data_IF_455345443600
#
_entry.id   IF_455345443600
#
_cell.length_a   1.000
_cell.length_b   1.000
_cell.length_c   1.000
_cell.angle_alpha   90.00
_cell.angle_beta   90.00
_cell.angle_gamma   90.00
#
_symmetry.space_group_name_H-M   'P 1'
#
loop_
_entity.id
_entity.type
_entity.pdbx_description
1 polymer ?
#
# COMPACT_ATOMS: atom_id res chain seq x y z
N UNK A 1 -46.70 17.91 -37.84
CA UNK A 1 -46.84 18.86 -36.08
C UNK A 1 -46.05 16.92 -35.53
N UNK A 2 -45.31 17.52 -34.97
CA UNK A 2 -44.52 16.23 -34.18
C UNK A 2 -44.93 17.12 -32.38
N UNK A 3 -45.56 15.89 -31.22
CA UNK A 3 -45.14 16.63 -30.00
C UNK A 3 -44.95 14.77 -29.43
N UNK A 4 -43.51 14.96 -29.41
CA UNK A 4 -42.69 13.64 -28.25
C UNK A 4 -42.49 14.72 -26.79
N UNK A 5 -43.59 13.73 -25.92
CA UNK A 5 -43.17 14.12 -24.62
C UNK A 5 -42.04 13.56 -24.09
N UNK A 6 -40.63 13.77 -23.54
CA UNK A 6 -39.75 13.74 -22.78
C UNK A 6 -39.70 14.29 -21.42
N UNK A 7 -39.99 13.25 -20.67
CA UNK A 7 -39.75 13.19 -18.93
C UNK A 7 -38.30 12.28 -18.34
N UNK A 8 -37.51 14.34 -18.34
CA UNK A 8 -36.11 13.82 -18.11
C UNK A 8 -36.04 14.42 -16.66
N UNK A 9 -36.06 13.34 -15.41
CA UNK A 9 -35.75 13.66 -14.42
C UNK A 9 -34.60 14.14 -14.13
N UNK A 10 -33.82 15.31 -13.86
CA UNK A 10 -32.21 15.89 -13.64
C UNK A 10 -32.46 15.58 -12.12
N UNK A 11 -31.39 14.68 -12.07
CA UNK A 11 -30.71 14.82 -10.00
C UNK A 11 -29.59 15.50 -10.71
N UNK A 12 -29.68 17.01 -10.67
CA UNK A 12 -28.76 17.70 -10.12
C UNK A 12 -28.63 18.96 -9.09
N UNK A 13 -28.66 18.20 -7.82
CA UNK A 13 -28.03 19.77 -6.83
C UNK A 13 -28.01 19.11 -5.31
N UNK A 14 -26.96 18.61 -5.25
CA UNK A 14 -26.35 18.89 -4.04
C UNK A 14 -24.79 19.86 -3.79
N UNK A 15 -25.62 20.68 -3.94
CA UNK A 15 -24.00 21.82 -3.98
C UNK A 15 -22.96 21.42 -2.96
N UNK A 16 -21.85 21.65 -3.56
CA UNK A 16 -20.66 20.98 -2.76
C UNK A 16 -20.18 22.11 -1.96
N UNK A 17 -20.74 22.04 -0.40
CA UNK A 17 -19.99 22.97 0.57
C UNK A 17 -18.85 22.41 0.74
N UNK A 18 -18.61 23.12 -0.19
CA UNK A 18 -16.18 23.15 0.63
C UNK A 18 -16.84 23.44 2.26
N UNK A 19 -16.45 22.91 3.06
CA UNK A 19 -16.31 22.72 4.18
C UNK A 19 -14.80 22.50 5.16
N UNK A 20 -14.23 24.08 4.76
CA UNK A 20 -13.36 23.77 5.88
C UNK A 20 -13.21 22.47 6.88
N UNK A 21 -12.59 21.30 6.80
CA UNK A 21 -11.90 20.45 7.38
C UNK A 21 -11.68 21.15 8.52
N UNK A 22 -12.53 20.93 9.74
CA UNK A 22 -12.22 21.06 11.45
C UNK A 22 -10.62 20.42 11.97
N UNK A 23 -9.94 21.24 12.11
CA UNK A 23 -8.72 20.38 12.74
C UNK A 23 -9.16 19.65 13.98
N UNK A 24 -9.09 18.54 13.54
CA UNK A 24 -9.29 17.47 14.61
C UNK A 24 -8.35 16.84 15.90
N UNK A 25 -8.04 18.29 16.37
CA UNK A 25 -7.07 18.39 17.51
C UNK A 25 -8.09 18.16 18.53
N UNK A 26 -8.46 16.91 19.77
CA UNK A 26 -8.72 17.68 20.82
C UNK A 26 -7.57 18.58 21.60
N UNK A 27 -8.20 19.37 22.62
CA UNK A 27 -7.60 20.79 22.86
C UNK A 27 -6.31 20.28 23.80
N UNK A 28 -6.17 18.78 23.88
CA UNK A 28 -5.01 18.36 24.76
C UNK A 28 -4.34 17.59 24.70
N UNK A 29 -4.26 17.39 23.29
CA UNK A 29 -2.99 16.35 22.53
C UNK A 29 -1.59 16.71 22.40
N UNK A 30 -0.82 16.24 22.82
CA UNK A 30 0.75 16.42 23.18
C UNK A 30 0.67 16.67 21.74
N UNK A 31 1.66 17.97 21.03
CA UNK A 31 1.86 18.38 19.97
C UNK A 31 3.79 18.13 20.03
N UNK A 32 4.45 17.75 20.70
CA UNK A 32 5.63 17.19 20.28
C UNK A 32 6.81 16.48 21.85
N UNK A 33 7.30 15.57 21.36
CA UNK A 33 7.77 14.31 21.73
C UNK A 33 9.19 14.08 21.37
N UNK A 34 9.95 13.04 21.97
CA UNK A 34 11.29 12.22 21.48
C UNK A 34 10.64 11.32 20.55
N UNK A 35 9.66 10.80 20.94
CA UNK A 35 9.71 9.19 20.61
C UNK A 35 8.25 9.45 19.70
N UNK A 36 8.02 9.68 18.83
CA UNK A 36 6.91 9.25 17.68
C UNK A 36 5.90 8.05 17.43
N UNK A 37 4.73 7.85 18.35
CA UNK A 37 3.88 6.62 18.40
C UNK A 37 3.41 6.24 17.11
N UNK A 38 4.03 5.41 15.97
CA UNK A 38 3.60 5.18 14.44
C UNK A 38 2.05 4.34 14.54
N UNK A 39 1.91 3.86 15.83
CA UNK A 39 0.87 3.32 16.64
C UNK A 39 -0.51 4.30 16.72
N UNK A 40 -0.24 5.76 16.69
CA UNK A 40 -1.41 6.68 16.89
C UNK A 40 -2.07 6.52 16.03
N UNK A 41 -3.45 6.47 16.85
CA UNK A 41 -5.01 5.48 16.18
C UNK A 41 -4.88 4.43 15.26
N UNK A 42 -3.78 3.63 15.04
CA UNK A 42 -3.35 2.49 13.81
C UNK A 42 -4.47 1.52 14.40
N UNK A 43 -5.43 1.12 13.98
CA UNK A 43 -6.15 -0.08 13.80
C UNK A 43 -5.38 -1.19 13.47
N UNK A 44 -5.22 -2.72 14.48
CA UNK A 44 -4.66 -3.64 14.26
C UNK A 44 -5.38 -4.46 12.99
N UNK A 45 -4.40 -4.89 11.75
CA UNK A 45 -5.78 -5.64 10.94
C UNK A 45 -6.01 -6.75 11.13
N UNK A 46 -5.73 -7.58 12.37
CA UNK A 46 -7.25 -8.08 13.09
C UNK A 46 -8.05 -7.62 13.60
N UNK A 47 -8.54 -6.53 14.27
CA UNK A 47 -9.50 -5.90 14.63
C UNK A 47 -10.19 -5.30 12.96
N UNK A 48 -9.62 -4.46 12.39
CA UNK A 48 -10.18 -4.99 10.94
C UNK A 48 -10.69 -6.24 10.02
N UNK A 49 -10.17 -7.30 10.47
CA UNK A 49 -11.07 -8.69 10.05
C UNK A 49 -11.54 -8.89 11.05
N UNK A 50 -12.33 -8.61 12.23
CA UNK A 50 -13.40 -8.82 13.10
C UNK A 50 -14.53 -8.03 12.43
N UNK A 51 -14.31 -7.09 11.79
CA UNK A 51 -15.49 -5.70 11.29
C UNK A 51 -16.50 -6.76 10.42
N UNK A 52 -17.48 -6.71 10.51
CA UNK A 52 -18.87 -7.52 9.72
C UNK A 52 -19.08 -7.08 8.57
N UNK A 53 -18.32 -5.79 8.27
CA UNK A 53 -18.50 -5.24 6.76
C UNK A 53 -17.32 -5.81 6.00
N UNK A 54 -15.79 -6.28 6.86
CA UNK A 54 -14.81 -6.86 6.05
C UNK A 54 -14.80 -8.31 5.81
N UNK A 55 -14.55 -8.63 5.09
CA UNK A 55 -14.30 -9.75 4.12
C UNK A 55 -12.62 -9.71 3.80
N UNK A 56 -11.95 -10.78 5.11
CA UNK A 56 -10.45 -11.13 5.43
C UNK A 56 -10.12 -12.42 4.90
N UNK A 57 -9.29 -12.35 4.19
CA UNK A 57 -8.54 -13.45 3.16
C UNK A 57 -8.25 -14.41 4.78
N UNK A 58 -8.04 -15.72 4.66
CA UNK A 58 -7.85 -16.96 5.47
C UNK A 58 -5.97 -16.81 5.97
N UNK A 59 -5.35 -17.38 6.90
CA UNK A 59 -4.41 -17.57 7.17
C UNK A 59 -3.71 -18.41 5.89
N UNK A 60 -2.64 -18.79 5.23
CA UNK A 60 -1.79 -19.00 4.08
C UNK A 60 -1.92 -20.55 3.92
N UNK A 61 -2.23 -21.30 5.50
CA UNK A 61 -2.31 -22.49 5.77
C UNK A 61 -3.27 -22.98 5.52
N UNK A 62 -4.67 -21.99 5.13
CA UNK A 62 -5.78 -22.77 4.54
C UNK A 62 -6.20 -22.28 2.88
N UNK A 63 -4.75 -21.85 2.90
CA UNK A 63 -4.94 -21.19 0.76
C UNK A 63 -4.23 -22.67 -0.16
N UNK A 64 -5.10 -22.58 -1.09
CA UNK A 64 -4.56 -23.62 -1.63
C UNK A 64 -3.99 -22.71 -3.31
N UNK A 65 -2.16 -23.22 -3.52
CA UNK A 65 -1.47 -22.22 -4.25
C UNK A 65 -1.45 -23.05 -5.47
N UNK A 66 -2.37 -22.63 -6.97
CA UNK A 66 -2.72 -22.93 -8.10
C UNK A 66 -2.50 -21.86 -9.18
N UNK A 67 -1.78 -21.77 -9.61
CA UNK A 67 -2.02 -20.42 -10.44
C UNK A 67 -1.48 -19.37 -10.26
N UNK A 68 -1.62 -18.25 -10.92
CA UNK A 68 -1.38 -16.53 -10.57
C UNK A 68 -3.09 -15.85 -10.23
N UNK A 69 -3.87 -17.16 -10.44
CA UNK A 69 -4.90 -16.65 -9.91
C UNK A 69 -5.27 -16.78 -8.27
N UNK A 70 -4.93 -17.81 -7.86
CA UNK A 70 -4.48 -17.85 -6.64
C UNK A 70 -3.91 -17.04 -5.71
N UNK A 71 -2.80 -16.08 -5.84
CA UNK A 71 -2.21 -15.38 -5.25
C UNK A 71 -2.51 -14.24 -5.17
N UNK A 72 -3.88 -13.85 -5.28
CA UNK A 72 -4.69 -12.86 -4.49
C UNK A 72 -5.57 -13.08 -3.26
N UNK A 73 -4.96 -14.14 -2.99
CA UNK A 73 -5.94 -15.11 -1.72
C UNK A 73 -5.07 -14.89 -0.31
N UNK A 74 -3.51 -14.69 -0.74
CA UNK A 74 -2.77 -14.64 0.08
C UNK A 74 -2.09 -13.20 0.68
N UNK A 75 -2.79 -13.49 2.21
CA UNK A 75 -2.42 -12.24 2.67
C UNK A 75 -1.04 -11.39 2.50
N UNK A 76 -1.15 -9.77 2.24
CA UNK A 76 -0.19 -9.10 1.93
C UNK A 76 0.39 -9.22 3.95
N UNK A 77 1.64 -8.87 3.55
CA UNK A 77 3.02 -8.85 4.42
C UNK A 77 3.24 -10.11 5.01
N UNK A 78 2.96 -10.93 4.50
CA UNK A 78 3.13 -12.53 4.62
C UNK A 78 4.32 -13.22 4.26
N UNK A 79 5.09 -14.18 4.75
CA UNK A 79 6.46 -14.59 3.68
C UNK A 79 6.07 -15.46 2.28
N UNK A 80 5.19 -16.04 2.71
CA UNK A 80 4.60 -16.69 0.77
C UNK A 80 4.36 -15.23 0.07
N UNK A 81 3.75 -14.28 0.65
CA UNK A 81 3.61 -12.66 -0.15
C UNK A 81 4.57 -12.19 -0.95
N UNK A 82 5.12 -12.10 0.08
CA UNK A 82 6.98 -11.56 -0.51
C UNK A 82 7.37 -12.19 -1.34
N UNK A 83 7.42 -13.74 -1.14
CA UNK A 83 7.95 -14.98 -1.81
C UNK A 83 7.43 -14.93 -3.25
N UNK A 84 6.14 -14.86 -3.52
CA UNK A 84 5.41 -14.68 -4.88
C UNK A 84 6.13 -13.01 -5.44
N UNK A 85 6.70 -12.32 -4.99
CA UNK A 85 7.03 -11.17 -5.64
C UNK A 85 8.23 -11.45 -6.41
N UNK A 86 9.04 -12.58 -5.95
CA UNK A 86 10.11 -12.85 -7.16
C UNK A 86 10.17 -13.52 -8.64
N UNK A 87 10.71 -12.64 -9.02
CA UNK A 87 10.52 -12.49 -10.49
C UNK A 87 9.32 -12.38 -11.57
N UNK A 88 8.51 -11.34 -10.55
CA UNK A 88 7.86 -10.60 -11.18
C UNK A 88 7.20 -9.25 -11.27
N UNK A 89 6.62 -8.80 -11.83
CA UNK A 89 6.81 -6.70 -12.33
C UNK A 89 5.87 -6.62 -11.07
N UNK A 90 5.75 -5.95 -10.40
CA UNK A 90 4.24 -5.40 -9.26
C UNK A 90 4.59 -4.39 -9.34
N UNK A 91 3.55 -3.46 -8.70
CA UNK A 91 3.35 -2.00 -8.35
C UNK A 91 4.40 -1.26 -7.63
N UNK A 92 5.06 -2.31 -6.39
CA UNK A 92 6.71 -1.60 -5.83
C UNK A 92 6.94 -1.12 -6.81
N UNK A 93 7.72 -1.90 -8.13
CA UNK A 93 8.98 -1.60 -8.81
C UNK A 93 8.41 -0.85 -10.22
N UNK A 94 6.96 -0.63 -10.42
CA UNK A 94 6.16 -0.64 -11.49
C UNK A 94 7.01 0.87 -11.84
N UNK A 95 7.30 2.15 -10.56
CA UNK A 95 7.25 3.19 -11.24
C UNK A 95 8.87 3.63 -11.99
N UNK A 96 9.69 2.37 -11.35
CA UNK A 96 11.21 2.40 -11.91
C UNK A 96 11.32 1.91 -13.10
N UNK A 97 10.24 1.02 -13.39
CA UNK A 97 10.17 0.29 -14.59
C UNK A 97 9.78 1.00 -16.06
N UNK A 98 8.46 2.00 -15.06
CA UNK A 98 8.43 3.03 -16.24
C UNK A 98 9.00 4.40 -16.97
N UNK A 99 10.52 3.86 -15.65
CA UNK A 99 11.45 5.54 -15.85
C UNK A 99 11.34 6.44 -15.20
N UNK A 100 9.64 6.35 -14.39
CA UNK A 100 9.97 7.73 -13.89
C UNK A 100 10.48 8.33 -12.26
N UNK A 101 11.64 7.39 -12.20
CA UNK A 101 12.33 7.01 -11.23
C UNK A 101 13.91 7.79 -11.52
N UNK A 102 13.89 7.85 -13.21
CA UNK A 102 15.21 8.24 -13.85
C UNK A 102 15.41 9.07 -13.56
N UNK A 103 16.92 9.70 -13.51
CA UNK A 103 17.54 11.36 -13.39
C UNK A 103 16.61 12.20 -14.68
N UNK A 104 16.88 11.84 -15.65
CA UNK A 104 16.12 12.69 -16.84
C UNK A 104 14.93 12.99 -17.14
N UNK A 105 13.84 12.33 -16.54
CA UNK A 105 12.54 12.22 -15.85
C UNK A 105 12.06 13.74 -15.32
N UNK A 106 10.81 14.13 -16.49
CA UNK A 106 10.52 15.37 -15.54
C UNK A 106 9.67 14.75 -13.87
N UNK A 107 10.05 14.66 -12.96
CA UNK A 107 9.90 14.27 -11.52
C UNK A 107 9.17 15.61 -11.00
N UNK A 108 9.50 16.67 -11.31
CA UNK A 108 8.20 17.73 -11.03
C UNK A 108 6.75 17.37 -11.78
N UNK A 109 6.63 17.56 -13.14
CA UNK A 109 5.42 17.28 -13.63
C UNK A 109 4.54 15.93 -12.51
N UNK A 110 5.33 14.89 -12.64
CA UNK A 110 4.65 13.95 -11.68
C UNK A 110 4.28 14.20 -9.90
N UNK A 111 4.55 15.27 -9.90
CA UNK A 111 4.49 15.37 -8.54
C UNK A 111 5.65 14.48 -7.32
N UNK A 112 6.78 14.43 -8.11
CA UNK A 112 7.81 13.49 -7.26
C UNK A 112 8.45 14.60 -6.66
N UNK A 113 9.57 14.23 -5.47
CA UNK A 113 10.54 14.97 -5.01
C UNK A 113 11.94 15.01 -6.39
N UNK A 114 12.62 15.92 -6.05
CA UNK A 114 14.02 16.17 -6.93
C UNK A 114 14.92 15.65 -6.05
N UNK A 115 14.91 15.21 -4.80
CA UNK A 115 15.99 14.33 -4.22
C UNK A 115 16.01 12.65 -4.62
N UNK A 116 15.21 12.47 -5.43
CA UNK A 116 15.42 10.78 -6.23
C UNK A 116 16.90 10.62 -5.78
N UNK A 117 17.14 8.98 -5.55
CA UNK A 117 18.37 8.41 -5.82
C UNK A 117 18.08 7.60 -7.42
N UNK A 118 18.93 8.05 -8.08
CA UNK A 118 19.13 7.13 -9.57
C UNK A 118 19.05 6.06 -9.48
N UNK A 119 19.24 5.04 -10.47
CA UNK A 119 19.19 3.45 -10.29
C UNK A 119 17.95 2.52 -10.00
N UNK A 120 17.10 3.43 -10.11
CA UNK A 120 15.11 1.95 -9.97
C UNK A 120 15.37 1.01 -11.00
N UNK A 121 15.81 1.59 -12.06
CA UNK A 121 15.83 -0.05 -12.92
C UNK A 121 16.72 -1.01 -12.74
N UNK A 122 17.80 -0.90 -12.55
CA UNK A 122 18.73 -1.96 -11.15
C UNK A 122 17.85 -3.01 -10.39
N UNK A 123 17.13 -2.35 -9.57
CA UNK A 123 15.99 -3.15 -8.87
C UNK A 123 14.88 -4.43 -9.69
N UNK A 124 14.64 -3.65 -10.40
CA UNK A 124 13.55 -4.31 -11.62
C UNK A 124 14.53 -5.45 -12.21
N UNK A 125 15.31 -5.07 -12.90
CA UNK A 125 16.36 -6.30 -12.98
C UNK A 125 16.59 -7.09 -12.86
N UNK A 126 17.26 -6.76 -11.58
CA UNK A 126 17.02 -7.85 -10.30
C UNK A 126 16.14 -9.05 -9.51
N UNK A 127 15.28 -8.13 -9.65
CA UNK A 127 13.94 -8.45 -9.45
C UNK A 127 13.37 -9.73 -10.67
N UNK A 128 13.30 -9.55 -11.39
CA UNK A 128 12.93 -10.38 -12.47
C UNK A 128 13.70 -11.19 -12.93
N UNK A 129 15.09 -11.08 -12.80
CA UNK A 129 15.80 -12.33 -12.83
C UNK A 129 15.73 -13.23 -11.55
N UNK A 130 14.85 -13.00 -10.38
CA UNK A 130 14.71 -13.83 -9.13
C UNK A 130 13.79 -15.36 -9.72
N UNK A 131 14.63 -16.08 -9.59
CA UNK A 131 13.55 -17.61 -9.66
C UNK A 131 12.05 -17.18 -8.89
N UNK A 132 11.00 -17.38 -9.74
CA UNK A 132 9.76 -17.42 -9.38
C UNK A 132 9.31 -18.49 -8.53
N UNK A 133 8.60 -18.11 -7.43
CA UNK A 133 7.81 -18.98 -6.27
C UNK A 133 6.58 -19.00 -7.01
N UNK A 134 6.33 -20.40 -6.66
CA UNK A 134 4.92 -20.52 -7.30
C UNK A 134 4.45 -21.03 -8.69
N UNK A 135 4.11 -21.74 -9.50
CA UNK A 135 3.87 -21.72 -11.07
C UNK A 135 2.73 -21.02 -11.37
N UNK A 136 2.87 -20.15 -12.30
CA UNK A 136 2.16 -18.64 -12.95
C UNK A 136 0.82 -19.33 -14.01
N UNK A 137 1.38 -20.39 -14.80
CA UNK A 137 -0.04 -21.39 -15.61
C UNK A 137 0.20 -22.48 -14.80
N UNK A 138 -1.00 -22.92 -14.55
CA UNK A 138 -1.28 -24.33 -14.28
C UNK A 138 -2.38 -25.06 -15.49
N UNK A 139 -2.92 -25.85 -15.08
CA UNK A 139 -4.12 -26.44 -16.01
C UNK A 139 -5.42 -25.91 -15.26
N UNK A 140 -6.48 -25.40 -16.42
CA UNK A 140 -7.83 -24.66 -16.05
C UNK A 140 -8.26 -25.48 -14.79
N UNK A 141 -8.48 -26.56 -14.87
CA UNK A 141 -9.32 -27.46 -14.06
C UNK A 141 -8.55 -27.18 -12.13
N UNK A 142 -7.27 -27.45 -12.49
CA UNK A 142 -6.31 -26.90 -11.02
C UNK A 142 -6.67 -25.55 -10.61
N UNK A 143 -6.61 -24.31 -11.48
CA UNK A 143 -6.24 -23.29 -11.03
C UNK A 143 -7.92 -22.67 -10.64
N UNK A 144 -9.44 -23.28 -11.29
CA UNK A 144 -10.41 -23.07 -11.52
C UNK A 144 -11.16 -24.03 -9.39
N UNK A 145 -10.36 -25.56 -9.55
CA UNK A 145 -10.68 -26.02 -8.09
C UNK A 145 -10.21 -24.96 -7.01
N UNK A 146 -8.64 -24.82 -7.06
CA UNK A 146 -8.39 -23.82 -6.07
C UNK A 146 -8.82 -22.81 -6.19
N UNK A 147 -9.14 -21.77 -6.95
CA UNK A 147 -10.21 -21.02 -6.96
C UNK A 147 -11.76 -21.34 -5.80
N UNK A 148 -12.10 -22.34 -6.57
CA UNK A 148 -13.22 -22.91 -5.19
C UNK A 148 -12.66 -23.43 -3.70
N UNK A 149 -11.65 -23.99 -4.01
CA UNK A 149 -10.94 -24.07 -2.73
C UNK A 149 -11.05 -22.61 -1.33
N UNK A 150 -10.27 -22.10 -2.11
CA UNK A 150 -9.92 -20.49 -1.41
C UNK A 150 -11.30 -19.93 -1.48
N UNK A 151 -12.24 -19.69 -2.13
CA UNK A 151 -13.72 -18.65 -1.93
C UNK A 151 -14.12 -19.86 -0.79
N UNK A 152 -14.08 -20.95 -0.82
CA UNK A 152 -14.81 -21.52 0.89
C UNK A 152 -14.07 -21.42 2.05
N UNK A 153 -12.81 -21.23 2.02
CA UNK A 153 -12.05 -21.26 2.83
C UNK A 153 -11.64 -20.07 3.52
N UNK A 154 -12.27 -19.05 2.32
CA UNK A 154 -12.26 -17.38 2.97
C UNK A 154 -13.65 -17.16 3.58
N UNK A 155 -14.34 -17.78 3.05
CA UNK A 155 -15.91 -17.70 3.65
C UNK A 155 -16.36 -18.68 4.80
N UNK A 156 -15.63 -19.56 5.10
CA UNK A 156 -15.35 -20.07 6.44
C UNK A 156 -15.02 -18.96 6.95
N UNK A 157 -13.60 -18.60 7.29
CA UNK A 157 -13.01 -17.84 7.95
C UNK A 157 -13.88 -17.10 8.36
N UNK A 158 -14.16 -16.43 7.63
CA UNK A 158 -15.39 -14.98 8.00
C UNK A 158 -16.67 -15.55 8.69
N UNK A 159 -17.18 -16.63 8.55
CA UNK A 159 -18.02 -16.99 9.23
C UNK A 159 -18.09 -17.20 10.62
N UNK A 160 -16.32 -18.02 10.83
CA UNK A 160 -16.28 -18.43 12.19
C UNK A 160 -16.00 -16.77 12.96
N UNK A 161 -15.58 -15.93 12.37
CA UNK A 161 -15.31 -14.49 12.99
C UNK A 161 -17.06 -13.90 13.21
N UNK A 162 -17.72 -13.93 12.54
CA UNK A 162 -19.11 -13.36 12.77
C UNK A 162 -19.77 -14.21 13.73
N UNK A 163 -19.53 -15.55 13.89
CA UNK A 163 -19.91 -16.07 15.01
C UNK A 163 -18.99 -15.77 16.42
N UNK A 164 -18.06 -15.56 16.39
CA UNK A 164 -17.42 -15.03 17.28
C UNK A 164 -17.84 -13.91 17.90
N UNK A 165 -17.61 -12.94 17.14
CA UNK A 165 -18.29 -11.79 17.29
C UNK A 165 -20.02 -11.87 17.96
N UNK A 166 -20.23 -12.47 17.50
CA UNK A 166 -22.21 -12.51 18.53
C UNK A 166 -22.15 -13.20 19.54
N UNK A 167 -20.92 -14.22 19.72
CA UNK A 167 -20.08 -15.02 21.02
C UNK A 167 -20.10 -13.87 22.07
N UNK A 168 -19.18 -13.36 21.78
CA UNK A 168 -18.74 -12.27 22.78
C UNK A 168 -19.87 -10.83 22.84
N UNK A 169 -20.67 -9.89 21.74
CA UNK A 169 -21.82 -9.70 22.20
C UNK A 169 -22.59 -9.77 23.05
N UNK A 170 -23.27 -11.52 22.98
CA UNK A 170 -23.82 -12.05 23.68
C UNK A 170 -23.79 -12.00 25.26
N UNK A 171 -22.24 -12.40 25.50
CA UNK A 171 -21.62 -12.28 26.80
C UNK A 171 -22.06 -11.39 27.33
N UNK A 172 -21.31 -9.77 27.07
CA UNK A 172 -21.78 -8.66 27.62
C UNK A 172 -22.98 -8.65 28.44
N UNK A 173 -23.85 -8.90 27.46
CA UNK A 173 -25.45 -8.91 28.16
C UNK A 173 -25.74 -9.85 29.11
N UNK A 174 -25.38 -10.55 29.57
CA UNK A 174 -25.69 -11.11 30.73
C UNK A 174 -24.92 -10.87 31.91
N UNK A 175 -23.74 -9.89 31.97
CA UNK A 175 -22.50 -9.87 32.93
C UNK A 175 -22.85 -8.28 33.24
N UNK A 176 -24.25 -7.92 34.16
CA UNK A 176 -24.67 -6.90 34.73
C UNK A 176 -24.49 -7.14 36.12
N UNK A 177 -23.84 -7.98 37.12
CA UNK A 177 -24.02 -8.15 38.55
C UNK A 177 -21.99 -9.01 38.38
N UNK A 178 -21.11 -8.55 38.13
CA UNK A 178 -19.77 -8.25 38.68
C UNK A 178 -18.64 -7.57 38.96
N UNK A 179 -18.32 -6.95 40.17
CA UNK A 179 -17.04 -6.03 39.45
C UNK A 179 -16.05 -6.70 39.59
N UNK A 180 -15.22 -6.39 38.49
CA UNK A 180 -14.03 -7.24 38.34
C UNK A 180 -12.87 -5.82 38.24
N UNK A 181 -11.60 -5.80 39.06
CA UNK A 181 -10.33 -5.46 38.91
C UNK A 181 -9.35 -5.67 38.30
N UNK A 182 -8.92 -4.55 37.08
CA UNK A 182 -9.04 -4.32 36.17
C UNK A 182 -6.82 -4.87 36.37
N UNK A 183 -6.66 -5.97 36.06
CA UNK A 183 -5.53 -6.43 35.94
C UNK A 183 -5.02 -5.99 34.36
N UNK A 184 -3.83 -5.50 34.39
CA UNK A 184 -3.43 -4.79 32.97
C UNK A 184 -2.28 -6.46 32.60
N UNK A 185 -2.68 -6.90 31.64
CA UNK A 185 -1.79 -7.93 30.56
C UNK A 185 -2.51 -8.27 29.34
N UNK A 186 -1.93 -7.28 28.45
CA UNK A 186 -2.95 -7.31 27.02
C UNK A 186 -1.07 -7.26 26.00
N UNK A 187 -0.69 -8.63 26.19
CA UNK A 187 0.04 -9.16 24.94
C UNK A 187 -0.53 -9.12 23.48
N UNK A 188 -0.41 -7.77 23.02
CA UNK A 188 -1.04 -7.81 22.01
C UNK A 188 0.00 -8.56 20.24
N UNK A 189 -0.67 -9.25 19.73
CA UNK A 189 0.29 -9.93 18.83
C UNK A 189 0.31 -8.76 17.70
N UNK A 190 2.12 -9.06 17.36
CA UNK A 190 2.30 -8.05 16.28
C UNK A 190 1.77 -8.36 14.64
N UNK A 191 0.87 -7.38 14.53
CA UNK A 191 0.15 -7.21 12.88
C UNK A 191 1.12 -6.99 12.00
N UNK A 192 1.57 -8.39 11.25
CA UNK A 192 2.57 -8.51 10.02
C UNK A 192 2.24 -7.51 8.47
N UNK A 193 2.45 -6.26 8.72
CA UNK A 193 2.98 -5.95 7.61
C UNK A 193 4.43 -6.16 6.77
N UNK A 194 4.47 -7.35 6.30
CA UNK A 194 6.18 -7.27 6.11
C UNK A 194 7.05 -5.88 5.19
N UNK A 195 7.68 -5.56 5.78
CA UNK A 195 8.63 -4.41 5.44
C UNK A 195 9.17 -3.60 6.60
N UNK A 196 8.67 -3.76 7.71
CA UNK A 196 8.87 -2.97 8.86
C UNK A 196 10.61 -3.19 9.47
N UNK A 197 10.62 -4.74 9.71
CA UNK A 197 12.33 -5.52 9.95
C UNK A 197 12.95 -5.27 8.98
N UNK A 198 12.67 -5.04 7.55
CA UNK A 198 13.46 -4.82 6.49
C UNK A 198 14.27 -3.38 6.43
N UNK A 199 12.91 -2.33 6.71
CA UNK A 199 13.21 -1.05 6.31
C UNK A 199 13.83 -0.77 7.94
N UNK A 200 13.84 -1.05 9.45
CA UNK A 200 14.40 -1.50 10.28
C UNK A 200 16.27 -1.54 10.15
N UNK A 201 16.47 -2.86 9.45
CA UNK A 201 17.71 -3.14 9.18
C UNK A 201 18.41 -2.46 8.23
N UNK A 202 17.48 -1.84 7.20
CA UNK A 202 17.99 -0.80 6.46
C UNK A 202 18.52 0.82 6.93
N UNK A 203 17.34 0.85 7.77
CA UNK A 203 17.76 2.39 8.47
C UNK A 203 19.11 2.04 9.78
N UNK A 204 18.97 0.69 10.27
CA UNK A 204 20.36 0.66 11.19
C UNK A 204 21.44 0.64 10.11
N UNK A 205 21.57 0.22 9.11
CA UNK A 205 23.04 0.44 8.17
C UNK A 205 23.29 2.15 7.82
N UNK A 206 22.39 3.29 7.82
CA UNK A 206 22.94 4.27 7.65
C UNK A 206 23.43 4.90 8.97
N UNK A 207 24.95 4.78 8.72
CA UNK A 207 25.42 5.63 9.22
C UNK A 207 25.47 7.14 9.38
N UNK A 208 25.38 8.15 10.75
CA UNK A 208 25.13 9.33 10.69
C UNK A 208 26.29 10.03 9.83
N UNK A 209 25.98 10.76 9.28
CA UNK A 209 26.99 12.01 8.40
C UNK A 209 27.59 12.57 9.67
N UNK A 210 28.56 12.68 10.14
CA UNK A 210 29.62 13.05 10.76
C UNK A 210 29.84 14.35 10.71
N UNK A 211 29.73 15.27 11.22
CA UNK A 211 30.48 16.80 10.67
C UNK A 211 31.93 16.68 10.36
N UNK A 212 32.54 16.60 9.46
CA UNK A 212 33.87 17.09 7.95
C UNK A 212 34.97 18.03 9.21
N UNK A 213 35.14 17.55 10.23
CA UNK A 213 37.01 18.46 10.88
C UNK A 213 37.46 18.18 9.62
N UNK A 214 38.01 19.29 9.36
CA UNK A 214 39.28 19.35 8.36
C UNK A 214 40.43 19.12 9.69
N UNK A 215 41.45 18.40 9.29
CA UNK A 215 42.73 18.57 9.20
C UNK A 215 43.75 16.99 8.87
N UNK A 216 44.26 17.39 8.40
CA UNK A 216 45.57 15.95 9.06
C UNK A 216 46.06 14.32 7.29
N UNK A 217 46.54 14.63 6.73
CA UNK A 217 47.16 13.75 5.99
C UNK A 217 48.45 12.38 6.45
N UNK A 218 47.95 11.50 6.55
CA UNK A 218 48.86 10.50 6.63
C UNK A 218 48.18 9.47 6.11
N UNK A 219 49.08 8.62 4.84
CA UNK A 219 48.96 7.40 4.31
C UNK A 219 48.75 6.08 5.04
N UNK A 220 48.77 5.35 5.24
CA UNK A 220 48.85 3.75 5.27
C UNK A 220 48.86 2.66 4.18
N UNK A 221 49.50 2.12 3.56
CA UNK A 221 49.41 1.31 3.03
C UNK A 221 48.71 -0.05 3.54
N UNK A 222 48.22 -0.92 3.38
CA UNK A 222 48.00 -2.57 3.76
C UNK A 222 46.78 -3.49 3.93
N UNK A 223 46.77 -4.41 3.19
CA UNK A 223 45.90 -5.27 2.64
C UNK A 223 44.16 -5.12 2.86
N UNK A 224 44.00 -5.78 1.42
CA UNK A 224 42.77 -6.27 0.77
C UNK A 224 42.23 -7.46 2.00
N UNK A 225 41.21 -7.22 2.80
CA UNK A 225 40.54 -8.51 2.94
C UNK A 225 39.67 -9.27 2.47
N UNK A 226 39.19 -9.54 1.30
CA UNK A 226 38.25 -10.25 0.43
C UNK A 226 37.59 -10.58 1.74
N UNK A 227 36.37 -9.93 2.08
CA UNK A 227 35.28 -10.62 2.59
C UNK A 227 34.04 -11.12 1.74
N UNK A 228 34.08 -12.50 1.99
CA UNK A 228 33.46 -13.48 1.05
C UNK A 228 31.53 -12.92 1.58
N UNK A 229 31.22 -13.04 0.20
CA UNK A 229 29.55 -13.01 0.39
C UNK A 229 28.76 -14.23 0.85
N UNK A 230 28.48 -14.09 1.62
CA UNK A 230 27.32 -15.48 2.67
C UNK A 230 26.58 -14.39 3.55
N UNK A 231 25.31 -13.83 2.91
CA UNK A 231 24.37 -13.32 3.46
C UNK A 231 23.34 -14.95 3.75
N UNK A 232 23.14 -15.21 4.60
CA UNK A 232 22.78 -16.50 4.99
C UNK A 232 20.87 -15.78 5.66
N UNK A 233 19.65 -16.26 5.10
CA UNK A 233 18.66 -16.72 5.98
C UNK A 233 19.02 -17.32 6.87
N UNK A 234 18.02 -16.96 7.58
CA UNK A 234 17.33 -17.48 9.48
C UNK A 234 17.38 -16.53 10.14
N UNK A 235 16.49 -15.41 10.34
CA UNK A 235 15.69 -15.13 11.81
C UNK A 235 15.19 -15.75 12.03
N UNK A 236 15.33 -16.96 13.17
CA UNK A 236 14.51 -18.48 13.36
C UNK A 236 13.81 -17.57 14.63
N UNK A 237 12.83 -18.17 14.84
CA UNK A 237 11.58 -17.98 15.93
C UNK A 237 11.91 -17.98 17.52
N UNK A 238 13.01 -16.88 17.83
CA UNK A 238 13.64 -16.87 18.72
C UNK A 238 14.19 -15.20 19.06
N UNK A 239 13.63 -14.56 17.81
CA UNK A 239 13.61 -12.89 17.85
C UNK A 239 12.80 -12.66 18.85
N UNK A 240 12.45 -12.10 20.19
CA UNK A 240 11.71 -11.37 21.24
C UNK A 240 11.31 -9.99 20.44
N UNK A 241 9.56 -10.60 20.03
CA UNK A 241 9.49 -9.44 20.11
C UNK A 241 9.59 -8.32 20.43
N UNK A 242 9.76 -6.96 19.60
CA UNK A 242 9.88 -5.78 20.16
C UNK A 242 8.33 -5.14 20.29
N UNK A 243 8.52 -5.15 21.76
CA UNK A 243 6.90 -4.08 22.32
C UNK A 243 6.47 -2.63 21.27
N UNK A 244 5.66 -2.75 21.20
CA UNK A 244 5.49 -1.33 19.73
C UNK A 244 6.01 0.03 20.72
N UNK A 245 6.11 0.33 21.95
CA UNK A 245 7.13 1.29 22.51
C UNK A 245 8.42 0.90 21.84
N UNK A 246 9.36 0.12 22.31
CA UNK A 246 10.88 -0.69 21.64
C UNK A 246 10.78 0.21 20.30
N UNK A 247 10.12 -0.36 19.07
CA UNK A 247 10.13 -0.45 17.85
C UNK A 247 9.90 0.92 17.75
N UNK A 248 9.00 1.76 18.26
CA UNK A 248 9.10 3.06 18.03
C UNK A 248 10.24 4.18 18.09
N UNK A 249 10.85 3.68 19.54
CA UNK A 249 12.21 3.80 19.61
C UNK A 249 13.50 3.71 18.79
N UNK A 250 13.18 2.16 18.63
CA UNK A 250 13.98 2.08 17.03
C UNK A 250 14.33 2.94 16.28
N UNK A 251 12.52 2.91 15.85
CA UNK A 251 12.59 3.77 14.13
C UNK A 251 12.96 5.39 15.00
N UNK A 252 12.80 6.26 15.61
CA UNK A 252 13.22 7.39 16.14
C UNK A 252 14.58 7.76 16.17
N UNK A 253 15.03 6.59 16.54
CA UNK A 253 16.64 6.37 16.49
C UNK A 253 17.03 6.41 14.71
N UNK A 254 16.14 5.95 14.08
CA UNK A 254 16.26 6.02 12.17
C UNK A 254 16.36 7.38 11.61
N UNK A 255 15.45 8.34 12.30
CA UNK A 255 14.82 10.04 11.78
C UNK A 255 13.65 9.56 11.27
N UNK A 256 13.50 10.78 10.86
CA UNK A 256 12.49 10.99 9.98
C UNK A 256 11.99 10.30 9.31
N UNK A 257 12.51 9.80 8.14
CA UNK A 257 12.73 8.88 7.05
C UNK A 257 12.14 7.29 7.30
N UNK A 258 12.69 7.00 8.27
CA UNK A 258 12.39 5.14 8.93
C UNK A 258 10.82 5.58 9.74
N UNK A 259 10.82 6.93 10.74
CA UNK A 259 8.98 6.99 10.76
C UNK A 259 8.03 7.02 9.77
N UNK A 260 8.69 7.38 8.65
CA UNK A 260 7.47 8.09 7.30
C UNK A 260 7.26 6.63 6.87
N UNK A 261 8.22 6.02 6.49
CA UNK A 261 8.24 4.55 6.21
C UNK A 261 7.18 3.63 6.66
N UNK A 262 7.44 3.55 8.09
CA UNK A 262 6.58 2.57 9.17
C UNK A 262 5.23 3.44 9.47
N UNK A 263 5.25 4.87 9.19
CA UNK A 263 3.91 5.01 9.45
C UNK A 263 2.69 4.77 8.06
N UNK A 264 3.35 4.78 6.85
CA UNK A 264 2.97 4.30 5.90
C UNK A 264 1.93 3.12 5.91
N UNK A 265 2.69 2.25 6.54
CA UNK A 265 2.69 0.88 6.79
C UNK A 265 1.33 0.51 8.08
N UNK A 266 1.88 1.11 8.89
CA UNK A 266 1.17 0.98 10.48
C UNK A 266 -0.55 1.80 9.97
N UNK A 267 -0.73 2.37 9.27
CA UNK A 267 -1.66 3.14 9.14
C UNK A 267 -3.00 2.71 8.00
N UNK A 268 -2.68 1.80 7.48
CA UNK A 268 -3.23 1.13 6.09
C UNK A 268 -4.57 0.72 6.75
N UNK A 269 -4.38 -0.26 7.57
CA UNK A 269 -5.85 -0.73 8.17
C UNK A 269 -6.95 0.07 8.73
N UNK A 270 -6.23 1.33 9.42
CA UNK A 270 -6.96 2.43 9.97
C UNK A 270 -7.61 3.72 8.82
N UNK A 271 -7.17 3.62 7.89
CA UNK A 271 -7.46 3.92 6.57
C UNK A 271 -8.70 3.39 5.94
N UNK A 272 -8.15 2.24 5.78
CA UNK A 272 -9.78 0.99 5.17
C UNK A 272 -10.75 0.91 6.05
N UNK A 273 -10.65 0.93 7.59
CA UNK A 273 -11.53 0.89 8.57
C UNK A 273 -12.70 2.39 8.30
N UNK A 274 -11.94 3.31 8.05
CA UNK A 274 -12.60 4.57 8.17
C UNK A 274 -13.83 4.70 6.54
N UNK A 275 -12.86 4.20 5.87
CA UNK A 275 -13.57 4.21 4.49
C UNK A 275 -15.22 2.78 4.69
N UNK A 276 -14.68 2.34 5.13
CA UNK A 276 -15.42 1.14 5.76
C UNK A 276 -17.01 1.52 6.74
N UNK A 277 -16.61 2.57 7.31
CA UNK A 277 -17.28 3.09 8.27
C UNK A 277 -18.01 3.97 7.78
N UNK A 278 -17.51 5.38 7.02
CA UNK A 278 -17.97 6.08 6.18
C UNK A 278 -19.09 5.92 5.18
N UNK A 279 -18.71 4.48 4.47
CA UNK A 279 -19.62 4.09 3.17
C UNK A 279 -20.53 3.45 3.87
N UNK A 280 -21.61 3.39 4.27
CA UNK A 280 -22.45 2.49 5.11
C UNK A 280 -23.16 2.03 4.16
N UNK A 281 -23.10 0.42 4.29
CA UNK A 281 -23.55 -0.83 3.57
C UNK A 281 -22.83 -0.93 3.06
N UNK A 282 -21.71 -0.97 2.71
CA UNK A 282 -20.48 -1.08 1.64
C UNK A 282 -19.83 -2.12 2.45
N UNK A 283 -19.03 -3.38 1.38
CA UNK A 283 -17.96 -4.60 2.42
C UNK A 283 -17.02 -3.93 1.18
N UNK A 284 -16.05 -4.04 2.24
CA UNK A 284 -14.33 -4.10 1.62
C UNK A 284 -13.79 -5.31 2.04
N UNK A 285 -12.68 -5.91 1.00
CA UNK A 285 -12.49 -7.45 0.75
C UNK A 285 -10.88 -6.90 1.14
N UNK A 286 -10.20 -7.64 1.73
CA UNK A 286 -8.67 -7.99 1.58
C UNK A 286 -8.03 -8.07 0.58
N UNK A 287 -7.46 -7.99 0.07
CA UNK A 287 -6.61 -8.27 -1.02
C UNK A 287 -4.88 -8.63 -1.44
N UNK A 288 -4.80 -9.81 -2.08
CA UNK A 288 -3.21 -10.69 -2.20
C UNK A 288 -2.73 -9.86 -3.25
N UNK A 289 -1.97 -10.68 -3.79
CA UNK A 289 -1.44 -10.39 -5.27
C UNK A 289 -2.22 -10.58 -6.49
N UNK A 290 -2.62 -9.91 -7.42
CA UNK A 290 -3.41 -9.88 -8.11
C UNK A 290 -2.83 -9.74 -9.58
N UNK A 291 -3.03 -10.93 -9.83
CA UNK A 291 -1.94 -11.24 -11.12
C UNK A 291 -2.64 -10.45 -12.79
N UNK A 292 -2.30 -9.90 -13.36
CA UNK A 292 -2.43 -9.53 -14.75
C UNK A 292 -2.38 -10.61 -15.72
N UNK A 293 -4.07 -11.13 -16.10
CA UNK A 293 -4.14 -12.45 -16.80
C UNK A 293 -4.02 -11.37 -18.08
N UNK A 294 -2.77 -12.49 -19.19
CA UNK A 294 -2.88 -12.22 -20.47
C UNK A 294 -3.68 -12.38 -21.48
N UNK A 295 -5.22 -12.95 -21.04
CA UNK A 295 -6.02 -12.91 -21.69
C UNK A 295 -6.96 -11.69 -21.55
N UNK A 296 -6.34 -10.82 -20.44
CA UNK A 296 -7.68 -9.81 -20.42
C UNK A 296 -7.00 -8.34 -20.88
N UNK A 297 -5.69 -8.30 -21.78
CA UNK A 297 -4.85 -7.53 -22.56
C UNK A 297 -5.30 -8.09 -24.01
N UNK A 298 -6.67 -6.71 -24.69
CA UNK A 298 -6.96 -7.00 -26.17
C UNK A 298 -5.42 -6.76 -26.77
N UNK A 299 -5.60 -7.43 -28.10
CA UNK A 299 -4.95 -7.58 -29.22
C UNK A 299 -4.45 -6.43 -29.96
N UNK A 300 -4.94 -5.43 -29.73
CA UNK A 300 -5.28 -4.04 -30.78
C UNK A 300 -4.58 -2.85 -29.88
N UNK A 301 -4.06 -3.66 -28.46
CA UNK A 301 -3.04 -3.00 -27.62
C UNK A 301 -1.94 -3.44 -28.25
N UNK A 302 -1.43 -3.99 -28.85
CA UNK A 302 0.06 -4.45 -29.73
C UNK A 302 1.16 -4.66 -28.03
N UNK A 303 0.17 -5.12 -27.60
CA UNK A 303 1.50 -5.26 -26.55
C UNK A 303 2.18 -6.27 -26.73
N UNK A 304 3.73 -6.72 -26.34
CA UNK A 304 5.00 -7.94 -27.51
C UNK A 304 4.69 -8.65 -25.78
N UNK A 305 5.60 -9.67 -25.65
CA UNK A 305 6.31 -10.39 -24.27
C UNK A 305 6.61 -9.38 -23.44
N UNK A 306 5.57 -9.99 -22.01
CA UNK A 306 5.37 -9.56 -21.12
C UNK A 306 6.52 -10.60 -19.70
N UNK A 307 6.78 -9.71 -18.86
CA UNK A 307 6.91 -10.97 -17.50
C UNK A 307 5.63 -10.92 -17.17
N UNK A 308 5.46 -12.26 -15.99
CA UNK A 308 4.71 -11.97 -15.39
C UNK A 308 4.46 -10.40 -14.66
N UNK A 309 2.84 -10.06 -14.69
CA UNK A 309 2.94 -8.41 -13.90
C UNK A 309 1.91 -8.82 -13.16
N UNK A 310 1.89 -8.10 -11.87
CA UNK A 310 0.38 -7.71 -10.79
C UNK A 310 0.66 -7.06 -10.08
N UNK A 311 -0.67 -6.55 -9.12
CA UNK A 311 -0.54 -5.73 -8.56
C UNK A 311 -1.51 -6.09 -7.42
N UNK A 312 -1.06 -5.26 -5.71
CA UNK A 312 -1.42 -5.59 -4.79
C UNK A 312 -2.15 -4.14 -4.05
N UNK A 313 -3.25 -4.26 -4.54
CA UNK A 313 -4.38 -2.91 -3.89
C UNK A 313 -4.42 -2.98 -2.27
N UNK A 314 -4.34 -1.96 -1.83
CA UNK A 314 -4.80 -1.87 -0.21
C UNK A 314 -5.57 -2.75 -0.02
N UNK A 315 -6.63 -2.46 -0.76
CA UNK A 315 -7.91 -3.48 -0.52
C UNK A 315 -9.07 -3.35 -2.01
N UNK A 316 -10.04 -3.98 -2.08
CA UNK A 316 -10.94 -3.77 -2.80
C UNK A 316 -12.64 -3.12 -2.18
N UNK A 317 -13.62 -2.41 -2.40
CA UNK A 317 -14.87 -1.90 -1.94
C UNK A 317 -15.73 -1.92 -2.91
N UNK A 318 -17.11 -3.18 -2.57
CA UNK A 318 -18.00 -2.51 -3.17
C UNK A 318 -19.32 -2.00 -2.36
N UNK A 319 -19.73 -0.50 -2.82
CA UNK A 319 -20.25 0.33 -2.33
C UNK A 319 -21.67 -0.45 -1.81
N UNK A 320 -23.06 0.25 -1.49
CA UNK A 320 -23.96 -0.22 -0.92
C UNK A 320 -24.75 -0.05 -2.54
N UNK A 321 -24.34 0.93 -3.60
CA UNK A 321 -24.78 0.64 -4.77
C UNK A 321 -24.60 -0.52 -5.38
N UNK A 322 -23.56 -1.12 -5.08
CA UNK A 322 -23.06 -2.35 -6.23
C UNK A 322 -21.65 -1.76 -6.91
N UNK A 323 -21.18 -0.73 -7.18
CA UNK A 323 -20.14 -0.42 -7.46
C UNK A 323 -18.71 -0.62 -6.69
N UNK A 324 -17.94 -1.24 -7.40
CA UNK A 324 -16.86 -2.10 -7.13
C UNK A 324 -15.38 -1.30 -7.58
N UNK A 325 -14.68 -0.82 -6.89
CA UNK A 325 -13.24 -0.25 -6.61
C UNK A 325 -12.25 -0.80 -6.29
N UNK A 326 -11.11 -0.74 -7.13
CA UNK A 326 -9.79 -0.89 -6.38
C UNK A 326 -9.47 0.39 -5.02
N UNK A 327 -9.39 0.34 -4.22
CA UNK A 327 -8.78 1.18 -3.19
C UNK A 327 -6.87 1.05 -2.76
N UNK A 328 -6.65 2.24 -2.68
CA UNK A 328 -5.06 2.57 -2.60
C UNK A 328 -5.17 3.63 -1.97
N UNK A 329 -4.23 3.60 -0.56
CA UNK A 329 -3.84 4.07 0.47
C UNK A 329 -3.01 4.73 0.46
N UNK A 330 -2.76 6.17 0.55
CA UNK A 330 -1.44 6.58 1.13
C UNK A 330 -1.76 7.49 2.17
N UNK A 331 -0.91 7.16 3.19
CA UNK A 331 -0.25 8.04 4.34
C UNK A 331 0.65 8.62 4.51
N UNK A 332 0.42 10.35 4.42
CA UNK A 332 1.11 11.02 5.02
C UNK A 332 1.60 11.08 6.88
N UNK A 333 2.70 10.99 6.78
CA UNK A 333 3.26 10.89 8.02
C UNK A 333 3.04 12.42 8.96
N UNK A 334 2.39 12.51 10.27
CA UNK A 334 2.16 13.97 10.59
C UNK A 334 3.62 14.47 11.28
N UNK A 335 4.17 13.47 11.75
CA UNK A 335 5.69 13.76 12.11
C UNK A 335 6.90 14.09 11.89
N UNK A 336 7.67 15.35 12.50
CA UNK A 336 8.42 16.49 11.57
C UNK A 336 9.81 16.33 12.36
N UNK A 337 10.92 15.97 12.10
CA UNK A 337 12.36 15.93 13.10
C UNK A 337 12.74 17.32 13.46
N UNK A 338 12.76 17.67 14.65
CA UNK A 338 13.21 19.11 14.91
C UNK A 338 14.52 18.74 16.11
N UNK A 339 15.48 19.70 16.14
CA UNK A 339 16.84 19.34 16.75
C UNK A 339 16.26 18.76 18.22
N UNK A 340 16.25 17.72 18.44
CA UNK A 340 16.00 16.57 19.77
C UNK A 340 14.79 16.16 20.12
N UNK A 341 14.09 16.01 18.91
CA UNK A 341 12.71 16.29 19.45
C UNK A 341 11.96 15.73 17.96
N UNK A 342 10.40 15.57 17.88
CA UNK A 342 9.81 15.79 16.95
C UNK A 342 8.49 16.38 17.30
N UNK A 343 7.66 16.86 16.27
CA UNK A 343 6.45 17.69 16.20
C UNK A 343 5.33 17.44 15.04
N UNK A 344 4.00 17.36 16.12
CA UNK A 344 2.87 16.92 14.33
C UNK A 344 2.78 18.21 13.80
N UNK A 345 3.48 17.99 12.59
CA UNK A 345 3.15 19.33 11.20
C UNK A 345 2.59 18.15 10.79
N UNK A 346 1.21 17.76 9.89
CA UNK A 346 0.58 17.21 8.88
C UNK A 346 0.48 18.02 7.57
N UNK A 347 0.50 17.62 6.66
CA UNK A 347 0.79 18.07 5.24
C UNK A 347 -0.89 18.88 4.87
N UNK A 348 -1.47 19.56 4.90
CA UNK A 348 -2.71 19.72 4.55
C UNK A 348 -2.84 18.88 2.88
N UNK A 349 -3.95 18.56 3.13
CA UNK A 349 -5.10 17.74 1.63
C UNK A 349 -4.72 18.52 1.15
N UNK A 350 -4.53 17.21 -0.11
CA UNK A 350 -4.37 17.76 -1.80
C UNK A 350 -5.63 18.33 -2.70
N UNK A 351 -5.37 19.61 -3.15
CA UNK A 351 -6.17 19.45 -4.50
C UNK A 351 -6.73 18.06 -5.70
N UNK A 352 -5.27 17.61 -6.18
CA UNK A 352 -5.32 16.57 -6.70
C UNK A 352 -4.39 15.96 -6.48
N UNK A 353 -4.36 14.21 -7.06
CA UNK A 353 -3.17 13.24 -6.27
C UNK A 353 -1.91 13.50 -7.47
N UNK A 354 -0.66 13.43 -7.11
CA UNK A 354 0.44 13.31 -7.73
C UNK A 354 0.36 12.24 -8.36
N UNK A 355 0.54 12.66 -9.98
CA UNK A 355 0.58 11.67 -10.88
C UNK A 355 1.80 10.30 -11.01
N UNK A 356 2.46 10.28 -10.33
CA UNK A 356 3.24 9.34 -10.12
C UNK A 356 2.51 8.40 -9.31
N UNK A 357 0.94 8.48 -9.14
CA UNK A 357 0.15 7.09 -8.62
C UNK A 357 -0.55 6.48 -9.56
N UNK A 358 -0.34 7.34 -10.41
CA UNK A 358 -1.80 6.96 -11.75
C UNK A 358 -1.09 5.97 -12.45
N UNK A 359 0.15 5.28 -11.97
CA UNK A 359 0.64 4.52 -12.93
C UNK A 359 0.10 3.20 -11.90
N UNK A 360 0.56 3.28 -11.05
CA UNK A 360 0.06 1.73 -9.90
C UNK A 360 -1.56 1.84 -9.60
N UNK A 361 -2.71 2.89 -9.49
CA UNK A 361 -3.62 2.81 -9.63
C UNK A 361 -4.52 1.68 -11.19
N UNK A 362 -3.92 2.66 -11.86
CA UNK A 362 -4.16 1.92 -13.30
C UNK A 362 -3.70 0.68 -13.35
N UNK A 363 -2.71 0.27 -12.95
CA UNK A 363 -2.64 -1.82 -13.25
C UNK A 363 -3.37 -2.25 -11.81
N UNK A 364 -3.83 -1.52 -10.54
CA UNK A 364 -4.60 -2.14 -9.69
C UNK A 364 -5.92 -2.70 -10.51
N UNK A 365 -6.34 -1.24 -11.43
CA UNK A 365 -7.97 -1.24 -11.82
C UNK A 365 -7.80 -2.83 -13.21
N UNK A 366 -6.77 -2.71 -13.66
CA UNK A 366 -6.61 -4.05 -14.78
C UNK A 366 -6.73 -5.37 -14.09
N UNK A 367 -6.15 -5.34 -13.13
CA UNK A 367 -5.54 -6.41 -12.63
C UNK A 367 -6.81 -7.37 -11.61
N UNK A 368 -7.59 -6.28 -10.96
CA UNK A 368 -8.54 -6.20 -10.51
C UNK A 368 -10.35 -6.96 -11.37
N UNK A 369 -10.14 -5.97 -12.19
CA UNK A 369 -10.94 -5.89 -13.24
C UNK A 369 -11.71 -4.76 -12.62
N UNK A 370 -11.61 -4.16 -12.15
CA UNK A 370 -12.44 -2.74 -11.71
C UNK A 370 -12.24 -0.84 -12.83
N UNK A 371 -13.25 -0.88 -12.89
CA UNK A 371 -13.75 0.27 -13.92
C UNK A 371 -13.37 1.92 -13.42
N UNK A 372 -12.83 1.83 -12.06
CA UNK A 372 -12.60 2.82 -11.18
C UNK A 372 -11.77 2.26 -9.76
N UNK A 373 -11.03 3.40 -9.07
CA UNK A 373 -10.15 3.11 -8.12
C UNK A 373 -10.76 3.83 -7.08
N UNK A 374 -10.27 4.31 -6.16
CA UNK A 374 -10.61 4.75 -5.03
C UNK A 374 -8.94 5.20 -4.01
N UNK A 375 -8.62 6.54 -4.48
CA UNK A 375 -6.62 6.48 -4.02
C UNK A 375 -7.34 7.63 -3.00
N UNK A 376 -7.02 7.07 -1.50
CA UNK A 376 -7.66 7.66 -0.21
C UNK A 376 -6.24 8.35 -0.02
N UNK A 377 -5.87 9.21 0.35
CA UNK A 377 -4.77 9.98 0.75
C UNK A 377 -5.17 10.69 1.90
N UNK A 378 -4.65 9.90 3.63
CA UNK A 378 -4.91 10.27 4.84
C UNK A 378 -3.74 11.34 5.09
N UNK A 379 -4.20 12.54 5.47
CA UNK A 379 -3.41 13.09 6.93
C UNK A 379 -4.36 12.67 8.43
N UNK A 380 -3.56 12.27 8.75
CA UNK A 380 -3.92 12.38 10.64
C UNK A 380 -4.87 13.20 11.06
N UNK A 381 -4.32 14.33 10.94
CA UNK A 381 -5.08 15.73 11.79
C UNK A 381 -6.26 16.63 10.27
N UNK A 382 -6.03 16.01 9.18
CA UNK A 382 -6.86 16.70 8.09
C UNK A 382 -8.12 15.51 7.31
N UNK A 383 -7.98 14.19 8.13
CA UNK A 383 -9.11 13.37 7.37
C UNK A 383 -8.44 12.49 6.43
N UNK A 384 -9.22 11.86 5.53
CA UNK A 384 -8.55 11.33 4.23
C UNK A 384 -9.57 12.08 3.35
N UNK A 385 -8.69 11.93 2.40
CA UNK A 385 -9.05 12.98 1.05
C UNK A 385 -9.23 11.78 -0.40
N UNK A 386 -10.37 11.54 -0.36
CA UNK A 386 -10.68 10.52 -1.49
C UNK A 386 -10.60 10.58 -2.66
N UNK A 387 -9.84 10.42 -4.11
CA UNK A 387 -10.40 10.70 -4.91
C UNK A 387 -10.66 9.27 -6.21
N UNK A 388 -12.02 9.54 -6.48
CA UNK A 388 -12.17 8.87 -7.71
C UNK A 388 -10.95 8.68 -8.87
N UNK A 389 -10.70 7.92 -9.57
CA UNK A 389 -9.67 7.76 -10.79
C UNK A 389 -10.37 6.68 -11.40
N UNK A 390 -10.73 7.32 -13.01
CA UNK A 390 -11.50 5.87 -14.02
C UNK A 390 -10.33 5.87 -14.01
N UNK A 391 -10.25 3.71 -15.31
CA UNK A 391 -9.32 3.23 -16.07
C UNK A 391 -9.31 3.68 -17.06
N UNK A 392 -8.19 3.84 -17.74
CA UNK A 392 -7.39 4.41 -18.90
C UNK A 392 -7.20 3.67 -19.64
N UNK A 393 -7.45 3.17 -20.68
CA UNK A 393 -7.04 1.60 -21.42
C UNK A 393 -6.02 2.18 -22.24
N UNK A 394 -6.08 3.40 -23.01
CA UNK A 394 -5.12 4.03 -23.70
C UNK A 394 -3.64 4.24 -22.79
N UNK A 395 -3.57 4.58 -21.59
CA UNK A 395 -2.73 4.35 -20.47
C UNK A 395 -2.11 3.32 -20.45
N UNK A 396 -3.39 2.22 -19.82
CA UNK A 396 -2.71 0.96 -19.68
C UNK A 396 -1.39 0.20 -20.58
N UNK A 397 -2.52 0.48 -21.49
CA UNK A 397 -1.51 -0.26 -22.87
C UNK A 397 -0.14 0.38 -23.31
N UNK A 398 -0.22 1.74 -23.24
CA UNK A 398 1.33 2.74 -22.78
C UNK A 398 1.92 1.99 -21.58
N UNK A 399 1.87 1.50 -20.67
CA UNK A 399 2.39 1.44 -19.59
C UNK A 399 3.15 -0.48 -19.79
N UNK A 400 2.62 -0.89 -20.26
CA UNK A 400 2.58 -2.69 -20.68
C UNK A 400 2.85 -2.50 -21.81
N UNK A 401 3.24 -1.62 -22.93
CA UNK A 401 4.24 -1.57 -24.41
C UNK A 401 5.28 -1.56 -23.59
N UNK A 402 5.86 -0.50 -22.82
CA UNK A 402 6.75 0.14 -22.33
C UNK A 402 7.47 -1.23 -21.70
N UNK A 403 6.64 -1.52 -20.51
CA UNK A 403 7.31 -2.71 -19.47
C UNK A 403 7.85 -4.52 -20.73
N UNK A 404 7.07 -4.15 -22.12
CA UNK A 404 7.40 -5.04 -23.07
C UNK A 404 8.28 -5.18 -23.32
N UNK A 405 8.72 -4.07 -24.05
CA UNK A 405 10.07 -3.83 -24.58
C UNK A 405 11.17 -3.22 -23.73
N UNK A 406 11.14 -2.93 -21.99
CA UNK A 406 11.91 -3.53 -21.29
C UNK A 406 12.58 -5.08 -21.13
N UNK A 407 11.38 -5.49 -20.82
CA UNK A 407 11.66 -6.84 -20.61
C UNK A 407 12.32 -7.82 -22.00
N UNK A 408 11.79 -7.82 -23.30
CA UNK A 408 12.11 -8.21 -24.29
C UNK A 408 13.99 -7.86 -24.84
N UNK A 409 13.86 -6.10 -24.18
CA UNK A 409 15.17 -6.15 -24.89
C UNK A 409 16.23 -6.43 -24.27
N UNK A 410 16.19 -6.27 -22.65
CA UNK A 410 17.04 -6.40 -21.64
C UNK A 410 16.89 -7.93 -21.25
N UNK A 411 15.88 -8.00 -20.30
CA UNK A 411 15.88 -9.45 -19.22
C UNK A 411 16.22 -10.18 -19.76
N UNK A 412 14.80 -10.83 -21.35
CA UNK A 412 14.79 -12.14 -22.02
C UNK A 412 16.25 -12.26 -23.01
N UNK A 413 17.33 -11.20 -22.96
CA UNK A 413 18.64 -11.25 -23.38
C UNK A 413 19.48 -11.08 -22.36
N UNK A 414 19.63 -10.85 -21.30
CA UNK A 414 20.23 -10.92 -19.71
C UNK A 414 21.01 -9.60 -19.84
N UNK A 415 20.87 -8.48 -20.43
CA UNK A 415 21.41 -7.07 -20.90
C UNK A 415 20.92 -6.37 -19.58
N UNK A 416 22.07 -5.42 -19.41
CA UNK A 416 21.58 -4.65 -18.46
C UNK A 416 20.45 -3.30 -19.29
N UNK A 417 19.79 -2.49 -19.21
CA UNK A 417 19.57 -1.13 -19.60
C UNK A 417 20.18 -0.41 -19.50
N UNK A 418 20.15 0.38 -20.50
CA UNK A 418 21.22 2.07 -19.54
C UNK A 418 20.37 2.99 -18.81
N UNK A 419 21.47 3.92 -18.09
CA UNK A 419 20.60 4.67 -17.76
C UNK A 419 19.69 5.50 -18.52
N UNK A 420 18.63 6.05 -18.07
CA UNK A 420 17.56 6.55 -18.70
C UNK A 420 17.35 6.31 -20.01
N UNK A 421 17.10 4.89 -20.16
CA UNK A 421 16.70 4.26 -21.11
C UNK A 421 15.26 4.79 -21.85
N UNK A 422 14.89 5.25 -22.91
CA UNK A 422 14.04 5.75 -23.64
C UNK A 422 13.29 6.42 -22.96
N UNK A 423 13.90 7.06 -22.11
CA UNK A 423 13.16 8.69 -21.38
C UNK A 423 12.75 9.86 -22.10
N UNK A 424 13.70 10.02 -23.21
CA UNK A 424 13.66 11.13 -24.37
C UNK A 424 12.67 10.59 -25.22
N UNK A 425 12.59 9.20 -25.43
CA UNK A 425 11.05 8.69 -26.46
C UNK A 425 9.80 9.54 -26.30
N UNK A 426 9.34 10.12 -27.74
CA UNK A 426 8.08 10.69 -28.01
C UNK A 426 6.91 10.07 -27.01
N UNK A 427 6.80 8.61 -26.75
CA UNK A 427 6.43 7.77 -25.98
C UNK A 427 6.07 7.99 -24.40
N UNK A 428 7.58 7.60 -23.97
CA UNK A 428 7.58 7.87 -22.50
C UNK A 428 6.99 9.32 -22.40
N UNK A 429 7.06 10.54 -23.25
CA UNK A 429 6.90 11.77 -22.80
C UNK A 429 5.29 11.97 -22.54
N UNK A 430 4.72 11.32 -23.86
CA UNK A 430 3.42 10.78 -23.85
C UNK A 430 2.92 9.89 -22.94
N UNK A 431 3.62 9.27 -22.06
CA UNK A 431 2.99 8.39 -20.98
C UNK A 431 3.19 9.68 -19.82
N UNK A 432 4.47 9.95 -19.44
CA UNK A 432 4.05 11.22 -18.56
C UNK A 432 2.93 12.35 -18.41
N UNK A 433 2.92 12.62 -19.80
CA UNK A 433 1.59 13.83 -19.97
C UNK A 433 0.24 12.69 -19.47
N UNK A 434 0.33 11.73 -19.64
CA UNK A 434 -1.06 11.15 -19.36
C UNK A 434 -1.33 11.01 -18.56
N UNK A 435 -0.60 10.57 -17.27
CA UNK A 435 -0.26 10.44 -15.98
C UNK A 435 -0.46 11.79 -15.04
N UNK A 436 0.00 12.98 -15.40
CA UNK A 436 -0.36 14.37 -15.56
C UNK A 436 -1.40 14.68 -15.56
N UNK A 437 -2.17 14.08 -16.58
CA UNK A 437 -3.78 14.47 -17.30
C UNK A 437 -4.36 13.67 -16.16
N UNK A 438 -4.31 12.32 -15.99
CA UNK A 438 -5.40 11.52 -15.09
C UNK A 438 -5.09 11.59 -13.53
N UNK A 439 -4.06 12.23 -13.45
CA UNK A 439 -4.03 13.07 -12.03
C UNK A 439 -5.09 14.33 -11.70
N UNK A 440 -5.10 15.09 -13.12
CA UNK A 440 -6.03 16.48 -13.09
C UNK A 440 -7.35 16.11 -13.35
N UNK A 441 -7.40 14.83 -13.78
CA UNK A 441 -9.04 14.37 -14.01
C UNK A 441 -9.15 13.82 -13.22
N UNK A 442 -9.25 13.42 -12.17
CA UNK A 442 -9.47 12.36 -11.14
C UNK A 442 -10.24 13.53 -10.29
N UNK A 443 -11.50 13.20 -9.31
CA UNK A 443 -12.36 13.66 -9.01
C UNK A 443 -12.23 13.96 -7.39
N UNK A 444 -12.56 14.54 -6.92
CA UNK A 444 -12.46 14.49 -5.42
C UNK A 444 -14.29 14.11 -4.93
N UNK A 445 -13.58 12.31 -4.69
CA UNK A 445 -14.92 11.58 -4.45
C UNK A 445 -15.62 12.04 -3.40
N UNK A 446 -14.75 11.79 -1.88
CA UNK A 446 -15.58 12.68 -0.77
C UNK A 446 -14.23 13.05 0.12
N UNK A 447 -15.02 13.52 1.36
CA UNK A 447 -13.81 13.65 2.33
C UNK A 447 -14.22 12.99 3.55
N UNK A 448 -13.61 11.95 4.36
CA UNK A 448 -13.83 11.11 5.42
C UNK A 448 -13.03 12.21 7.01
N UNK A 449 -13.59 12.45 7.90
CA UNK A 449 -12.88 12.28 9.21
C UNK A 449 -11.77 11.31 9.66
N UNK A 450 -10.85 11.77 10.04
CA UNK A 450 -9.99 10.63 10.82
C UNK A 450 -10.04 9.67 12.02
N UNK A 451 -10.19 8.77 11.98
CA UNK A 451 -10.81 7.82 13.33
C UNK A 451 -11.59 7.47 13.22
N UNK A 452 -12.43 7.40 12.51
CA UNK A 452 -13.63 6.86 12.47
C UNK A 452 -13.69 5.41 12.71
N UNK A 453 -14.07 4.86 13.39
CA UNK A 453 -14.04 3.34 13.93
C UNK A 453 -15.30 2.70 14.73
N UNK A 454 -15.84 1.76 14.22
CA UNK A 454 -16.49 1.05 15.35
C UNK A 454 -16.40 0.79 16.66
N UNK A 455 -17.33 1.04 17.53
CA UNK A 455 -17.12 0.98 19.24
C UNK A 455 -16.51 -0.63 19.65
N UNK A 456 -16.63 -0.99 18.83
CA UNK A 456 -15.66 -2.48 19.26
C UNK A 456 -14.24 -2.51 19.13
N UNK A 457 -13.55 -1.21 18.50
CA UNK A 457 -12.55 -1.67 17.68
C UNK A 457 -11.57 0.26 18.85
N UNK A 458 -10.54 -0.27 19.87
CA UNK A 458 -9.76 0.65 20.85
C UNK A 458 -8.34 0.71 20.25
N UNK A 459 -8.26 1.80 19.99
CA UNK A 459 -6.77 2.97 19.44
C UNK A 459 -5.75 3.58 20.92
N UNK A 460 -4.50 3.35 20.66
CA UNK A 460 -3.49 4.49 21.40
C UNK A 460 -4.21 5.91 20.82
N UNK A 461 -4.58 6.63 21.88
CA UNK A 461 -4.45 8.12 21.46
C UNK A 461 -3.13 8.75 21.32
N UNK A 462 -2.25 8.54 21.74
CA UNK A 462 -1.15 8.86 22.38
C UNK A 462 -0.07 9.39 20.78
N UNK A 463 0.44 10.59 20.62
CA UNK A 463 0.86 10.94 19.58
C UNK A 463 2.10 10.32 19.63
N UNK A 464 2.90 10.67 21.35
CA UNK A 464 4.17 10.29 21.94
C UNK A 464 4.35 9.24 22.36
N UNK A 465 4.92 8.60 22.21
CA UNK A 465 5.79 7.15 23.65
C UNK A 465 6.21 8.27 24.84
N UNK A 466 5.73 7.80 25.86
CA UNK A 466 6.40 8.72 27.01
C UNK A 466 8.08 7.54 27.44
#
# INVERSE_FOLDING_TARGET
MASTSSLSESVTDAAARTVDAPRLFAADAQTSGRVPNVFWRAVALDDLRSCVSFVGLPEESRIVIAGRRSFASVRQGTALWDALHDGRLTTGLLKNALGFCEPACDRRALGMSSRGHGGGISSVVSRLRRERVGVDDVDAALASEAARANAEATETFNRERASAARAASAAECDSDDAAVEITADASMSVGSAASAMDIMLASLLVKPATPKSSKGKKKKNGKSKKRNSKRNRAVGDDAAMLTNAQYCRALAKGGEMAIRLAWGSEQEASTLCSLMCHFTGSTVYEAGLCMLDPADIPSDWNVGPLPPVGASPDGLITLASGERFAVEVKNSSPFREMPGSYVIADREPYDKPPAYHMAQVQLEMICTNTRSALLAMQSMTYGIRVFRVERDDAFVASMLRRISRLYASYILKDREPPTNWEIHSADHKSMVRSAVRLAREATVFCHVPTGLLPDSIVVDERPFIA
#
